data_IF_873880622188
#
_entry.id   IF_873880622188
#
_cell.length_a   1.000
_cell.length_b   1.000
_cell.length_c   1.000
_cell.angle_alpha   90.00
_cell.angle_beta   90.00
_cell.angle_gamma   90.00
#
_symmetry.space_group_name_H-M   'P 1'
#
loop_
_entity.id
_entity.type
_entity.pdbx_description
1 polymer ?
#
# COMPACT_ATOMS: atom_id res chain seq x y z
N UNK A 1 0.57 2.63 3.21
CA UNK A 1 -0.60 2.01 3.21
C UNK A 1 -1.83 2.11 2.30
N UNK A 2 -2.76 0.82 1.30
CA UNK A 2 -3.26 0.90 0.38
C UNK A 2 -4.13 1.86 0.53
N UNK A 3 -4.52 3.36 0.47
CA UNK A 3 -5.49 3.91 0.48
C UNK A 3 -5.62 4.65 -0.98
N UNK A 4 -6.75 5.31 -1.14
CA UNK A 4 -7.36 5.59 -2.73
C UNK A 4 -6.37 6.63 -3.08
N UNK A 5 -5.03 7.60 -2.61
CA UNK A 5 -4.63 8.09 -3.24
C UNK A 5 -2.65 7.40 -3.46
N UNK A 6 -2.91 6.21 -3.17
CA UNK A 6 -1.50 4.97 -3.05
C UNK A 6 -1.55 5.10 -4.96
N UNK A 7 -2.37 4.78 -5.57
CA UNK A 7 -1.28 4.60 -6.85
C UNK A 7 -0.47 5.86 -7.26
N UNK A 8 -1.06 6.86 -7.00
CA UNK A 8 -0.33 8.23 -7.46
C UNK A 8 0.95 8.17 -6.57
N UNK A 9 1.53 8.17 -5.68
CA UNK A 9 2.08 8.10 -4.82
C UNK A 9 2.94 6.96 -5.09
N UNK A 10 2.72 5.95 -5.88
CA UNK A 10 3.65 4.64 -5.62
C UNK A 10 4.28 5.07 -7.09
N UNK A 11 3.59 6.05 -7.93
CA UNK A 11 4.11 6.70 -9.41
C UNK A 11 4.97 7.35 -9.16
N UNK A 12 4.65 8.19 -8.25
CA UNK A 12 5.81 9.26 -8.20
C UNK A 12 7.28 8.85 -7.29
N UNK A 13 6.73 7.86 -6.42
CA UNK A 13 7.84 6.80 -6.04
C UNK A 13 8.86 6.49 -6.90
N UNK A 14 7.92 5.99 -8.07
CA UNK A 14 9.21 4.79 -9.34
C UNK A 14 9.47 6.25 -9.88
N UNK A 15 8.94 7.06 -9.67
CA UNK A 15 9.41 8.74 -10.91
C UNK A 15 10.56 9.08 -10.57
N UNK A 16 10.53 8.83 -8.88
CA UNK A 16 11.92 9.03 -8.11
C UNK A 16 13.09 8.35 -7.75
N UNK A 17 12.87 7.01 -8.82
CA UNK A 17 13.78 6.13 -9.09
C UNK A 17 13.90 4.95 -8.05
N UNK A 18 12.44 4.67 -7.38
CA UNK A 18 12.25 3.31 -6.66
C UNK A 18 12.22 2.19 -7.66
N UNK A 19 12.54 1.36 -7.73
CA UNK A 19 12.83 0.03 -8.65
C UNK A 19 11.58 -1.10 -8.33
N UNK A 20 11.30 -1.14 -6.84
CA UNK A 20 10.16 -1.66 -6.02
C UNK A 20 9.16 -1.00 -5.59
N UNK A 21 7.98 -1.61 -5.90
CA UNK A 21 7.09 -0.63 -4.63
C UNK A 21 5.91 -1.65 -4.00
N UNK A 22 6.53 -1.78 -2.54
CA UNK A 22 5.56 -2.59 -1.34
C UNK A 22 4.21 -1.44 -1.25
N UNK A 23 3.44 -2.19 -1.39
CA UNK A 23 2.43 -1.57 -1.44
C UNK A 23 1.72 -2.07 0.51
N UNK A 24 1.42 -1.72 1.40
CA UNK A 24 1.24 -2.64 3.00
C UNK A 24 0.01 -2.61 3.14
N UNK A 25 -0.34 -3.49 3.14
CA UNK A 25 -2.28 -3.83 3.39
C UNK A 25 -2.51 -3.51 5.08
N UNK A 26 -3.02 -3.08 5.57
CA UNK A 26 -3.66 -2.23 6.82
C UNK A 26 -3.79 -3.79 7.99
N UNK A 27 -3.35 -4.33 8.65
CA UNK A 27 -3.86 -4.95 9.65
C UNK A 27 -3.72 -4.55 11.10
N UNK A 28 -4.63 -5.42 11.69
CA UNK A 28 -5.16 -5.04 13.21
C UNK A 28 -4.47 -5.17 13.96
N UNK A 29 -3.19 -5.80 14.27
CA UNK A 29 -2.77 -6.16 15.07
C UNK A 29 -0.87 -6.57 14.46
N UNK A 30 -0.45 -5.34 14.13
CA UNK A 30 1.16 -5.13 13.12
C UNK A 30 1.80 -5.02 14.28
N UNK A 31 2.48 -6.24 14.90
CA UNK A 31 3.36 -6.70 15.72
C UNK A 31 5.06 -6.19 15.56
N UNK A 32 4.82 -6.63 14.16
CA UNK A 32 6.32 -6.55 13.31
C UNK A 32 6.68 -4.89 13.04
N UNK A 33 5.84 -3.95 13.00
CA UNK A 33 5.54 -2.87 12.55
C UNK A 33 6.05 -1.74 13.54
N UNK A 34 7.33 -0.53 13.34
CA UNK A 34 7.53 0.38 14.08
C UNK A 34 5.87 1.26 14.11
N UNK A 35 6.21 2.36 15.03
CA UNK A 35 4.92 3.44 15.48
C UNK A 35 4.38 4.08 14.40
N UNK A 36 5.37 4.25 12.75
CA UNK A 36 4.69 5.00 12.12
C UNK A 36 3.70 4.42 11.14
N UNK A 37 4.00 2.91 10.90
CA UNK A 37 3.29 2.36 10.27
C UNK A 37 2.22 1.80 10.74
N UNK A 38 2.56 1.21 11.91
CA UNK A 38 1.16 1.16 13.07
C UNK A 38 0.36 2.15 12.83
N UNK A 39 0.29 3.31 13.06
CA UNK A 39 -0.35 4.31 13.09
C UNK A 39 -1.17 4.75 11.27
N UNK A 40 -0.28 4.56 10.54
CA UNK A 40 -0.79 4.70 9.09
C UNK A 40 -1.98 3.27 9.10
N UNK A 41 -1.44 2.40 9.70
CA UNK A 41 -2.57 1.20 8.64
C UNK A 41 -3.84 1.36 10.41
N UNK A 42 -3.59 1.68 10.95
CA UNK A 42 -4.72 2.69 12.13
C UNK A 42 -5.69 3.77 11.27
N UNK A 43 -4.63 4.64 10.75
CA UNK A 43 -5.91 5.51 9.75
C UNK A 43 -6.95 4.97 8.56
N UNK A 44 -5.99 3.98 8.09
CA UNK A 44 -6.24 2.86 6.66
C UNK A 44 -7.39 2.41 7.30
N UNK A 45 -7.10 1.43 8.32
CA UNK A 45 -8.40 0.89 8.84
C UNK A 45 -10.00 1.51 9.67
N UNK A 46 -9.26 2.60 9.81
CA UNK A 46 -10.20 3.89 10.48
C UNK A 46 -11.40 4.55 9.11
N UNK A 47 -10.65 4.67 7.94
CA UNK A 47 -11.27 4.73 6.72
C UNK A 47 -12.03 4.18 5.95
N UNK A 48 -12.14 2.45 6.72
CA UNK A 48 -12.63 1.44 6.13
C UNK A 48 -11.86 0.24 4.87
N UNK A 49 -10.71 0.63 4.62
CA UNK A 49 -9.96 0.02 3.64
C UNK A 49 -9.63 -1.81 4.46
N UNK A 50 -9.99 -2.35 3.59
CA UNK A 50 -10.28 -3.89 3.47
C UNK A 50 -9.44 -4.23 2.33
N UNK A 51 -9.41 -5.74 2.81
CA UNK A 51 -8.12 -6.51 1.49
C UNK A 51 -9.26 -6.50 -0.38
N UNK A 52 -10.21 -6.29 -0.32
CA UNK A 52 -10.80 -5.70 -1.18
C UNK A 52 -10.35 -4.38 -2.01
N UNK A 53 -10.20 -3.46 -1.08
CA UNK A 53 -10.00 -2.12 -2.07
C UNK A 53 -9.01 -2.13 -2.09
N UNK A 54 -8.17 -2.98 -1.00
CA UNK A 54 -6.46 -3.18 -1.07
C UNK A 54 -5.86 -3.39 -2.60
N UNK A 55 -6.38 -4.73 -3.03
CA UNK A 55 -6.73 -5.36 -4.45
C UNK A 55 -7.05 -4.25 -5.30
N UNK A 56 -8.10 -3.44 -5.21
CA UNK A 56 -8.65 -2.48 -6.16
C UNK A 56 -7.60 -1.42 -6.28
N UNK A 57 -7.16 -0.91 -4.94
CA UNK A 57 -5.81 0.06 -5.47
C UNK A 57 -4.67 -0.86 -5.94
N UNK A 58 -4.12 -1.83 -5.87
CA UNK A 58 -3.35 -2.65 -6.60
C UNK A 58 -3.46 -2.56 -8.03
N UNK A 59 -4.40 -2.96 -8.50
CA UNK A 59 -5.17 -2.97 -9.96
C UNK A 59 -4.54 -1.80 -10.54
N UNK A 60 -5.33 -0.79 -9.67
CA UNK A 60 -5.15 0.71 -10.08
C UNK A 60 -3.22 0.88 -10.46
N UNK A 61 -2.62 0.57 -8.91
CA UNK A 61 -1.09 0.69 -8.94
C UNK A 61 -0.50 -0.09 -10.60
N UNK A 62 -1.17 -0.87 -10.80
CA UNK A 62 -0.28 -1.83 -11.67
C UNK A 62 -0.87 -1.20 -13.55
N UNK A 63 -2.14 -0.80 -14.09
CA UNK A 63 -2.22 0.18 -14.73
C UNK A 63 -1.15 1.13 -14.80
N UNK A 64 -0.82 2.11 -14.04
CA UNK A 64 0.24 3.05 -13.28
C UNK A 64 1.28 2.67 -13.57
N UNK A 65 1.75 1.87 -13.49
CA UNK A 65 3.51 1.17 -13.10
C UNK A 65 3.42 0.02 -14.10
N UNK A 66 3.12 -0.27 -15.72
CA UNK A 66 2.90 -1.66 -16.16
C UNK A 66 4.33 -2.49 -15.46
N UNK A 67 5.30 -2.15 -15.79
CA UNK A 67 6.65 -2.75 -15.83
C UNK A 67 7.10 -2.70 -14.60
N UNK A 68 6.88 -2.29 -13.22
CA UNK A 68 7.58 -2.20 -12.24
C UNK A 68 6.61 -3.06 -10.84
N UNK A 69 7.73 -4.12 -10.27
CA UNK A 69 7.26 -4.82 -9.38
C UNK A 69 6.27 -4.51 -8.37
N UNK A 70 5.48 -5.06 -8.04
CA UNK A 70 4.34 -4.84 -6.80
C UNK A 70 4.04 -5.34 -5.97
N UNK A 71 4.63 -5.32 -4.66
CA UNK A 71 4.41 -6.64 -3.92
C UNK A 71 3.60 -6.29 -2.32
N UNK A 72 2.49 -6.71 -2.49
CA UNK A 72 1.59 -6.66 -1.67
C UNK A 72 2.28 -6.97 0.33
N UNK A 73 2.41 -5.59 1.15
CA UNK A 73 3.44 -6.69 2.29
C UNK A 73 2.08 -6.79 3.17
N UNK A 74 1.99 -8.25 3.60
CA UNK A 74 1.18 -7.95 4.61
C UNK A 74 1.14 -9.55 5.21
N UNK A 75 0.31 -9.36 6.54
CA UNK A 75 0.62 -10.69 7.41
C UNK A 75 -0.64 -11.61 7.34
N UNK A 76 0.26 -12.86 7.75
CA UNK A 76 -0.95 -14.06 7.72
C UNK A 76 -1.86 -14.42 8.79
#
# INVERSE_FOLDING_TARGET
MAEPETPELARAAVEGGADIVELGFPFSDPLADGPVIRRAAERALARGMRTRACLDVLERARGLLPDTPLIPMTYS
#
